data_IF_630088714269
#
_entry.id   IF_630088714269
#
_cell.length_a   1.000
_cell.length_b   1.000
_cell.length_c   1.000
_cell.angle_alpha   90.00
_cell.angle_beta   90.00
_cell.angle_gamma   90.00
#
_symmetry.space_group_name_H-M   'P 1'
#
loop_
_entity.id
_entity.type
_entity.pdbx_description
1 polymer ?
#
# COMPACT_ATOMS: atom_id res chain seq x y z
N UNK A 1 -24.72 -39.26 49.82
CA UNK A 1 -24.80 -39.05 48.55
C UNK A 1 -26.30 -38.10 48.50
N UNK A 2 -25.15 -36.73 48.09
CA UNK A 2 -26.46 -35.92 47.83
C UNK A 2 -25.43 -35.16 46.16
N UNK A 3 -26.54 -35.47 45.71
CA UNK A 3 -25.99 -34.66 44.25
C UNK A 3 -25.78 -33.14 43.76
N UNK A 4 -24.65 -32.53 43.50
CA UNK A 4 -24.91 -31.07 42.93
C UNK A 4 -25.30 -30.75 42.23
N UNK A 5 -26.02 -30.00 41.61
CA UNK A 5 -27.10 -29.77 40.76
C UNK A 5 -26.16 -28.16 40.16
N UNK A 6 -25.37 -28.34 38.71
CA UNK A 6 -24.94 -27.62 38.05
C UNK A 6 -26.16 -26.69 37.24
N UNK A 7 -26.32 -25.46 37.57
CA UNK A 7 -27.13 -24.61 36.61
C UNK A 7 -27.25 -24.10 35.73
N UNK A 8 -27.69 -24.20 34.58
CA UNK A 8 -27.14 -23.46 33.18
C UNK A 8 -27.72 -22.00 32.81
N UNK A 9 -26.81 -21.33 32.61
CA UNK A 9 -27.27 -19.57 32.60
C UNK A 9 -28.47 -19.41 31.51
N UNK A 10 -29.46 -18.66 31.43
CA UNK A 10 -30.40 -18.55 31.10
C UNK A 10 -30.74 -17.13 30.22
N UNK A 11 -29.86 -16.72 29.23
CA UNK A 11 -29.93 -15.66 28.32
C UNK A 11 -28.39 -15.47 27.48
N UNK A 12 -29.19 -15.14 26.31
CA UNK A 12 -27.91 -15.10 25.34
C UNK A 12 -26.55 -14.02 25.54
N UNK A 13 -27.16 -12.83 26.65
CA UNK A 13 -26.02 -11.58 27.26
C UNK A 13 -24.94 -12.18 27.68
N UNK A 14 -25.52 -13.62 28.70
CA UNK A 14 -24.66 -13.46 29.68
C UNK A 14 -23.52 -14.77 28.74
N UNK A 15 -23.78 -15.34 28.00
CA UNK A 15 -22.94 -16.18 27.06
C UNK A 15 -22.00 -15.83 26.37
N UNK A 16 -22.35 -14.93 25.85
CA UNK A 16 -21.51 -13.71 25.18
C UNK A 16 -20.85 -12.75 25.98
N UNK A 17 -20.78 -12.79 26.95
CA UNK A 17 -19.80 -12.10 28.50
C UNK A 17 -19.21 -13.09 28.93
N UNK A 18 -19.29 -13.89 29.25
CA UNK A 18 -18.84 -15.15 29.35
C UNK A 18 -17.35 -15.29 27.80
N UNK A 19 -17.44 -15.77 27.14
CA UNK A 19 -17.02 -15.88 26.08
C UNK A 19 -15.92 -14.69 25.64
N UNK A 20 -16.53 -13.41 25.96
CA UNK A 20 -15.35 -12.34 26.33
C UNK A 20 -14.10 -12.41 27.06
N UNK A 21 -15.28 -12.62 28.47
CA UNK A 21 -14.06 -12.93 29.61
C UNK A 21 -13.06 -14.00 29.28
N UNK A 22 -13.55 -15.07 29.15
CA UNK A 22 -12.88 -16.31 29.04
C UNK A 22 -11.23 -15.88 27.41
N UNK A 23 -11.68 -15.21 26.53
CA UNK A 23 -10.97 -14.67 25.54
C UNK A 23 -10.14 -14.10 26.24
N UNK A 24 -10.09 -12.88 27.55
CA UNK A 24 -9.43 -11.74 27.47
C UNK A 24 -8.60 -12.80 28.52
N UNK A 25 -9.00 -13.71 29.65
CA UNK A 25 -8.30 -14.61 30.33
C UNK A 25 -6.90 -15.54 29.47
N UNK A 26 -7.70 -16.05 28.41
CA UNK A 26 -6.40 -16.76 27.51
C UNK A 26 -5.70 -15.85 26.62
N UNK A 27 -6.07 -14.51 25.99
CA UNK A 27 -5.20 -13.74 25.92
C UNK A 27 -3.69 -13.00 27.11
N UNK A 28 -4.26 -12.85 28.48
CA UNK A 28 -3.67 -12.42 28.85
C UNK A 28 -2.41 -13.73 29.72
N UNK A 29 -2.72 -14.89 29.78
CA UNK A 29 -2.09 -16.18 30.09
C UNK A 29 -1.39 -16.34 28.81
N UNK A 30 -1.49 -16.35 27.68
CA UNK A 30 -0.10 -16.03 26.64
C UNK A 30 0.37 -14.78 26.40
N UNK A 31 0.05 -13.75 27.00
CA UNK A 31 0.97 -12.56 27.84
C UNK A 31 2.00 -13.00 28.64
N UNK A 32 1.39 -13.36 29.75
CA UNK A 32 2.73 -14.19 30.68
C UNK A 32 3.44 -15.33 30.13
N UNK A 33 3.13 -16.20 29.66
CA UNK A 33 3.79 -17.05 28.67
C UNK A 33 5.01 -16.23 28.03
N UNK A 34 4.56 -15.48 27.60
CA UNK A 34 5.68 -14.61 26.55
C UNK A 34 6.34 -13.57 26.94
N UNK A 35 6.35 -13.31 28.48
CA UNK A 35 6.96 -12.60 29.75
C UNK A 35 7.95 -13.54 30.25
N UNK A 36 7.48 -14.36 30.32
CA UNK A 36 8.61 -15.46 31.38
C UNK A 36 9.47 -16.37 30.01
N UNK A 37 9.21 -15.94 28.91
CA UNK A 37 10.68 -16.30 27.97
C UNK A 37 11.57 -15.48 27.78
N UNK A 38 11.43 -14.28 28.29
CA UNK A 38 12.57 -12.99 27.86
C UNK A 38 13.49 -12.72 29.22
N UNK A 39 14.22 -13.56 29.33
CA UNK A 39 15.61 -13.15 30.30
C UNK A 39 16.55 -13.91 29.79
N UNK A 40 17.86 -12.98 29.96
CA UNK A 40 19.15 -13.21 29.75
C UNK A 40 19.63 -13.25 28.00
N UNK A 41 19.80 -12.96 27.66
CA UNK A 41 21.25 -11.84 26.69
C UNK A 41 21.29 -10.54 26.41
N UNK A 42 22.15 -10.24 27.94
CA UNK A 42 22.45 -8.57 27.49
C UNK A 42 23.72 -8.71 25.87
N UNK A 43 23.41 -8.58 24.82
CA UNK A 43 24.17 -7.71 23.80
C UNK A 43 24.76 -6.45 23.96
N UNK A 44 25.77 -5.51 24.18
CA UNK A 44 25.88 -4.35 23.58
C UNK A 44 25.53 -4.43 22.90
N UNK A 45 24.91 -3.52 21.81
CA UNK A 45 24.91 -3.36 20.56
C UNK A 45 25.36 -2.17 20.77
N UNK A 46 26.93 -1.80 19.99
CA UNK A 46 27.95 -0.86 20.04
C UNK A 46 26.87 0.34 18.74
N UNK A 47 26.30 1.55 18.98
CA UNK A 47 25.70 1.89 18.81
C UNK A 47 26.24 3.39 17.92
N UNK A 48 27.25 2.89 17.01
CA UNK A 48 28.18 4.31 16.28
C UNK A 48 26.65 4.48 15.06
N UNK A 49 27.18 5.86 15.13
CA UNK A 49 26.50 6.95 13.73
C UNK A 49 26.89 5.78 12.28
N UNK A 50 26.43 5.05 11.56
CA UNK A 50 26.77 4.53 10.25
C UNK A 50 27.58 6.23 9.56
N UNK A 51 28.68 6.23 9.17
CA UNK A 51 29.01 7.19 8.48
C UNK A 51 28.84 6.55 7.08
N UNK A 52 28.45 7.85 5.94
CA UNK A 52 27.79 8.31 4.93
C UNK A 52 28.90 7.42 3.79
N UNK A 53 30.11 7.63 4.46
CA UNK A 53 31.62 7.02 3.64
C UNK A 53 30.93 5.24 3.60
N UNK A 54 30.67 4.77 5.13
CA UNK A 54 30.94 3.18 4.76
C UNK A 54 29.24 2.61 3.93
N UNK A 55 28.52 3.35 3.11
CA UNK A 55 27.34 2.99 2.19
C UNK A 55 28.02 2.93 0.97
N UNK A 56 28.74 3.68 0.73
CA UNK A 56 29.51 4.09 -0.67
C UNK A 56 30.02 2.78 -1.30
N UNK A 57 30.68 1.95 0.01
CA UNK A 57 31.84 0.93 -0.97
C UNK A 57 31.54 -0.43 -0.95
N UNK A 58 30.21 -0.64 -0.33
CA UNK A 58 29.80 -2.05 -0.75
C UNK A 58 29.08 -2.59 -1.98
N UNK A 59 29.46 -3.68 -2.59
CA UNK A 59 28.91 -4.31 -3.83
C UNK A 59 27.49 -4.68 -3.64
N UNK A 60 26.54 -3.57 -3.11
CA UNK A 60 25.12 -3.63 -2.38
C UNK A 60 23.93 -3.76 -3.26
N UNK A 61 23.37 -5.14 -3.99
CA UNK A 61 22.42 -5.11 -5.07
C UNK A 61 22.12 -4.10 -5.93
N UNK A 62 22.56 -4.05 -7.43
CA UNK A 62 21.97 -3.19 -8.24
C UNK A 62 20.45 -3.09 -8.15
N UNK A 63 19.90 -1.38 -8.08
CA UNK A 63 18.68 -0.96 -8.26
C UNK A 63 17.90 -1.80 -9.02
N UNK A 64 16.30 -2.38 -8.91
CA UNK A 64 16.18 -2.47 -10.11
C UNK A 64 15.16 -1.33 -10.69
N UNK A 65 15.16 -1.29 -11.73
CA UNK A 65 14.36 -0.19 -12.56
C UNK A 65 12.91 -1.03 -12.77
N UNK A 66 12.05 -0.31 -12.64
CA UNK A 66 10.67 -0.64 -13.66
C UNK A 66 10.94 -0.75 -14.94
N UNK A 67 11.53 -0.15 -16.06
CA UNK A 67 11.91 -0.36 -17.48
C UNK A 67 13.06 0.27 -17.78
N UNK A 68 13.48 -0.41 -19.07
CA UNK A 68 15.33 0.13 -19.16
C UNK A 68 15.21 1.10 -20.30
N UNK A 69 14.09 1.77 -20.79
CA UNK A 69 13.89 2.44 -21.98
C UNK A 69 15.30 3.66 -21.81
N UNK A 70 15.82 4.46 -20.91
CA UNK A 70 16.89 5.11 -20.38
C UNK A 70 18.14 4.35 -21.40
N UNK A 71 17.80 3.00 -21.19
CA UNK A 71 19.90 2.29 -22.27
C UNK A 71 19.17 2.61 -23.66
N UNK A 72 18.09 3.05 -24.12
CA UNK A 72 17.95 3.43 -25.54
C UNK A 72 17.58 5.17 -25.71
N UNK A 73 18.75 6.07 -25.15
CA UNK A 73 18.35 7.16 -25.21
C UNK A 73 16.84 7.45 -25.14
N UNK A 74 15.86 7.24 -24.46
CA UNK A 74 14.51 7.50 -24.53
C UNK A 74 14.34 7.23 -23.29
N UNK A 75 14.68 8.40 -22.25
CA UNK A 75 14.28 8.57 -21.27
C UNK A 75 14.00 9.45 -20.95
N UNK A 76 13.68 11.03 -21.04
CA UNK A 76 12.35 11.85 -21.91
C UNK A 76 10.83 11.62 -21.98
N UNK A 77 11.23 10.50 -23.18
CA UNK A 77 9.88 9.89 -23.79
C UNK A 77 9.13 8.84 -22.98
N UNK A 78 9.84 8.48 -21.86
CA UNK A 78 9.44 7.52 -21.76
C UNK A 78 8.02 6.98 -20.88
N UNK A 79 6.66 6.55 -21.27
CA UNK A 79 5.49 6.67 -20.87
C UNK A 79 5.82 4.83 -20.38
N UNK A 80 6.74 4.18 -19.72
CA UNK A 80 6.47 3.17 -18.88
C UNK A 80 6.24 2.97 -17.33
N UNK A 81 4.83 2.59 -17.29
CA UNK A 81 4.20 2.54 -16.18
C UNK A 81 3.30 3.83 -15.91
N UNK A 82 3.32 4.93 -16.61
CA UNK A 82 2.39 5.75 -17.07
C UNK A 82 1.18 5.46 -17.41
N UNK A 83 0.11 5.02 -16.83
CA UNK A 83 -1.36 4.55 -17.20
C UNK A 83 -2.31 5.27 -17.88
N UNK A 84 -2.05 5.27 -19.26
CA UNK A 84 -2.79 5.95 -20.36
C UNK A 84 -4.18 6.86 -19.54
N UNK A 85 -5.05 6.47 -18.34
CA UNK A 85 -5.82 6.53 -18.26
C UNK A 85 -6.43 8.22 -18.42
N UNK A 86 -6.89 8.88 -18.86
CA UNK A 86 -7.90 9.94 -19.03
C UNK A 86 -8.00 10.76 -17.58
N UNK A 87 -7.78 10.19 -16.34
CA UNK A 87 -8.04 10.51 -14.99
C UNK A 87 -7.06 11.67 -15.32
N UNK A 88 -7.46 13.10 -14.79
CA UNK A 88 -6.74 14.36 -14.31
C UNK A 88 -5.94 13.69 -12.73
N UNK A 89 -5.26 14.41 -13.16
CA UNK A 89 -4.27 14.31 -11.75
C UNK A 89 -4.93 15.03 -10.92
N UNK A 90 -4.96 14.76 -9.27
CA UNK A 90 -5.37 15.33 -8.25
C UNK A 90 -4.70 16.79 -7.77
N UNK A 91 -3.45 16.47 -7.95
CA UNK A 91 -2.50 16.82 -8.04
C UNK A 91 -1.09 16.90 -8.43
N UNK A 92 -0.48 18.20 -8.57
CA UNK A 92 0.39 18.61 -9.35
C UNK A 92 1.78 19.37 -8.27
N UNK A 93 2.79 19.60 -9.03
CA UNK A 93 4.08 20.12 -8.37
C UNK A 93 3.72 21.48 -8.42
N UNK A 94 3.82 22.21 -7.40
CA UNK A 94 3.72 24.16 -6.99
C UNK A 94 5.10 24.71 -7.09
N UNK A 95 4.47 25.41 -8.52
CA UNK A 95 5.67 26.66 -8.50
C UNK A 95 5.94 27.57 -7.57
N UNK A 96 5.52 27.84 -6.75
CA UNK A 96 5.25 29.01 -5.56
C UNK A 96 6.27 28.01 -4.42
N UNK A 97 5.77 26.32 -4.32
CA UNK A 97 6.43 25.77 -3.24
C UNK A 97 7.27 24.79 -3.54
N UNK A 98 9.16 25.76 -3.78
CA UNK A 98 10.32 25.09 -4.17
C UNK A 98 11.22 25.77 -3.92
N UNK A 99 12.26 25.16 -4.34
CA UNK A 99 13.50 25.92 -3.64
C UNK A 99 13.68 26.64 -5.18
N UNK A 100 14.89 27.26 -5.11
CA UNK A 100 15.50 28.42 -6.46
C UNK A 100 16.43 27.16 -6.93
N UNK A 101 16.97 26.25 -6.55
CA UNK A 101 17.50 25.49 -8.13
C UNK A 101 16.42 24.55 -8.38
N UNK A 102 15.27 24.61 -8.36
CA UNK A 102 13.95 24.00 -9.32
C UNK A 102 13.47 24.53 -10.38
N UNK A 103 13.27 24.05 -11.16
CA UNK A 103 12.68 24.09 -12.19
C UNK A 103 11.42 22.67 -12.84
N UNK A 104 10.29 23.58 -12.97
CA UNK A 104 9.05 22.88 -12.71
C UNK A 104 8.21 22.71 -14.09
N UNK A 105 8.26 21.49 -15.11
CA UNK A 105 8.35 21.19 -16.46
C UNK A 105 6.23 22.34 -16.56
N UNK A 106 5.88 22.10 -18.18
CA UNK A 106 5.17 22.81 -18.40
C UNK A 106 3.40 22.22 -18.02
N UNK A 107 3.48 21.01 -17.93
CA UNK A 107 2.49 20.33 -17.39
C UNK A 107 2.45 20.22 -15.93
N UNK A 108 3.24 20.63 -15.09
CA UNK A 108 3.74 20.89 -13.75
C UNK A 108 3.90 19.14 -13.08
N UNK A 109 4.23 18.47 -13.78
CA UNK A 109 4.46 16.74 -13.09
C UNK A 109 5.78 16.18 -13.12
N UNK A 110 6.91 16.93 -14.28
CA UNK A 110 7.92 17.21 -14.21
C UNK A 110 8.63 17.79 -13.31
N UNK A 111 9.42 17.38 -12.32
CA UNK A 111 10.33 18.34 -11.81
C UNK A 111 11.84 18.15 -12.00
N UNK A 112 12.50 19.60 -12.69
CA UNK A 112 14.07 19.75 -12.81
C UNK A 112 14.87 20.01 -11.51
N UNK A 113 16.08 19.27 -10.95
CA UNK A 113 16.44 20.23 -9.78
C UNK A 113 18.17 20.40 -10.43
N UNK A 114 18.64 21.38 -10.16
CA UNK A 114 19.82 22.14 -10.26
C UNK A 114 20.07 21.72 -12.03
N UNK A 115 19.40 22.46 -13.04
CA UNK A 115 19.51 22.34 -14.07
C UNK A 115 20.78 22.79 -14.77
N UNK A 116 21.68 23.60 -13.87
CA UNK A 116 23.29 23.91 -14.32
C UNK A 116 24.00 23.02 -13.89
N UNK A 117 24.42 23.20 -12.24
CA UNK A 117 25.49 22.86 -11.42
C UNK A 117 24.40 22.49 -10.40
N UNK A 118 25.00 21.58 -9.25
CA UNK A 118 24.27 21.28 -8.22
C UNK A 118 24.87 22.00 -7.01
N UNK A 119 24.60 23.08 -6.25
CA UNK A 119 25.28 23.69 -5.29
C UNK A 119 24.79 23.44 -3.08
N UNK A 120 23.76 22.39 -3.50
CA UNK A 120 23.28 22.12 -2.62
C UNK A 120 22.06 20.96 -2.66
N UNK A 121 21.32 21.12 -1.75
CA UNK A 121 19.75 20.47 -1.62
C UNK A 121 18.23 21.51 -2.30
N UNK A 122 17.99 20.92 -2.86
CA UNK A 122 16.95 21.36 -4.02
C UNK A 122 15.70 20.50 -3.40
N UNK A 123 14.52 21.20 -3.58
CA UNK A 123 13.29 20.58 -3.00
C UNK A 123 12.18 20.88 -3.99
N UNK A 124 10.78 20.48 -3.98
CA UNK A 124 9.66 20.46 -4.77
C UNK A 124 8.46 19.82 -3.73
N UNK A 125 7.49 20.92 -3.50
CA UNK A 125 6.18 20.12 -3.07
C UNK A 125 4.78 20.38 -3.87
N UNK A 126 3.99 19.62 -3.46
CA UNK A 126 2.78 19.07 -4.46
C UNK A 126 1.77 20.55 -3.94
N UNK A 127 0.69 20.52 -4.81
CA UNK A 127 -0.03 21.71 -4.41
C UNK A 127 -1.05 21.52 -3.11
N UNK A 128 -1.70 20.39 -3.39
CA UNK A 128 -2.44 20.11 -2.63
C UNK A 128 -2.17 19.22 -0.79
N UNK A 129 -2.82 19.91 0.59
CA UNK A 129 -2.80 19.16 1.42
C UNK A 129 -3.39 18.04 1.33
N UNK A 130 -2.12 16.80 2.26
CA UNK A 130 -3.42 15.47 2.74
C UNK A 130 -4.05 15.28 4.26
N UNK A 131 -4.89 15.56 4.18
CA UNK A 131 -4.72 15.75 5.83
C UNK A 131 -6.17 14.25 6.48
N UNK A 132 -7.08 13.81 5.32
CA UNK A 132 -7.96 12.98 6.38
C UNK A 132 -8.52 11.84 5.40
N UNK A 133 -8.07 11.40 4.49
CA UNK A 133 -8.13 10.47 3.19
C UNK A 133 -7.12 9.18 2.96
N UNK A 134 -6.90 8.49 2.39
CA UNK A 134 -6.08 7.71 1.76
C UNK A 134 -5.72 8.29 0.38
N UNK A 135 -4.16 8.55 0.78
CA UNK A 135 -3.97 9.58 -0.40
C UNK A 135 -2.61 8.16 -1.18
N UNK A 136 -2.47 7.81 -2.81
CA UNK A 136 -1.65 7.18 -3.29
C UNK A 136 -0.95 7.95 -4.61
N UNK A 137 0.37 8.13 -4.53
CA UNK A 137 1.03 8.64 -5.63
C UNK A 137 2.26 8.11 -6.04
N UNK A 138 2.64 7.83 -7.30
CA UNK A 138 3.30 7.47 -7.94
C UNK A 138 5.19 8.21 -8.42
N UNK A 139 5.86 8.53 -7.94
CA UNK A 139 7.34 9.39 -8.27
C UNK A 139 7.77 8.50 -9.33
N UNK A 140 7.85 8.56 -10.50
CA UNK A 140 9.22 8.21 -11.77
C UNK A 140 10.57 8.60 -11.66
N UNK A 141 11.98 8.11 -11.20
CA UNK A 141 12.88 8.33 -11.38
C UNK A 141 13.22 8.39 -12.90
N UNK A 142 13.39 9.61 -13.67
CA UNK A 142 13.39 9.46 -14.97
C UNK A 142 14.95 9.93 -15.46
N UNK A 143 15.87 10.72 -14.35
CA UNK A 143 17.48 10.57 -14.55
C UNK A 143 18.29 9.82 -14.11
N UNK A 144 19.18 10.05 -14.21
CA UNK A 144 20.37 8.81 -13.28
C UNK A 144 20.26 9.39 -11.94
N UNK A 145 20.00 8.38 -10.83
CA UNK A 145 19.77 8.68 -9.55
C UNK A 145 21.50 8.21 -9.29
N UNK A 146 21.71 9.52 -8.14
CA UNK A 146 23.31 9.97 -7.50
C UNK A 146 23.50 11.20 -6.57
N UNK A 147 24.68 11.41 -6.30
CA UNK A 147 24.85 12.57 -5.27
C UNK A 147 24.70 11.80 -4.01
N UNK A 148 24.43 13.26 -3.53
CA UNK A 148 24.37 12.86 -1.55
C UNK A 148 23.28 12.43 -1.16
N UNK A 149 22.02 12.69 -1.80
CA UNK A 149 20.99 12.12 -1.60
C UNK A 149 19.88 12.16 -3.11
N UNK A 150 19.07 11.56 -3.32
CA UNK A 150 17.66 11.80 -3.98
C UNK A 150 16.31 11.21 -3.13
N UNK A 151 15.72 11.73 -2.58
CA UNK A 151 14.03 11.74 -1.93
C UNK A 151 12.98 11.49 -2.30
N UNK A 152 12.49 10.27 -1.75
CA UNK A 152 10.30 10.87 -2.12
C UNK A 152 10.16 10.50 -0.25
N UNK A 153 9.12 11.53 -0.24
CA UNK A 153 8.27 11.81 1.27
C UNK A 153 7.19 12.10 1.28
N UNK A 154 6.85 13.31 2.22
CA UNK A 154 5.95 13.57 2.85
C UNK A 154 6.47 14.99 3.77
N UNK A 155 5.88 16.28 3.83
CA UNK A 155 6.63 17.45 4.77
C UNK A 155 5.21 17.74 5.08
N UNK A 156 5.37 18.86 6.28
CA UNK A 156 4.54 20.22 6.32
C UNK A 156 4.72 21.35 5.65
N UNK A 157 3.96 22.51 5.57
CA UNK A 157 3.84 23.74 5.27
C UNK A 157 4.84 24.36 5.79
N UNK A 158 5.41 24.24 7.07
CA UNK A 158 6.51 25.00 7.76
C UNK A 158 8.19 24.70 7.33
N UNK A 159 8.18 23.36 6.35
CA UNK A 159 9.69 23.54 6.06
C UNK A 159 9.81 24.58 5.03
N UNK A 160 11.37 25.39 5.57
CA UNK A 160 11.89 26.08 4.60
C UNK A 160 12.31 25.42 3.49
N UNK A 161 11.79 25.08 2.46
CA UNK A 161 12.47 24.46 1.42
C UNK A 161 13.85 24.80 0.68
N UNK A 162 14.45 25.95 1.31
CA UNK A 162 15.88 26.40 0.43
C UNK A 162 16.89 26.79 1.80
N UNK A 163 16.35 25.90 2.85
CA UNK A 163 17.44 26.20 3.80
C UNK A 163 18.42 25.50 4.02
N UNK A 164 18.80 24.81 3.16
CA UNK A 164 19.97 23.89 2.58
C UNK A 164 20.35 23.62 0.99
N UNK A 165 20.42 25.21 0.32
CA UNK A 165 20.63 25.47 -1.06
C UNK A 165 21.87 25.68 -0.94
N UNK A 166 22.49 25.73 -0.37
CA UNK A 166 24.21 25.46 -0.34
C UNK A 166 25.31 24.70 0.52
N UNK A 167 24.02 23.40 1.24
CA UNK A 167 24.48 22.57 2.13
C UNK A 167 23.95 20.84 1.39
N UNK A 168 24.92 20.06 1.42
CA UNK A 168 24.53 18.28 0.90
C UNK A 168 24.01 17.82 1.81
N UNK A 169 22.48 17.45 1.67
CA UNK A 169 21.86 16.73 2.73
C UNK A 169 20.55 15.60 2.75
N UNK A 170 20.34 14.52 3.08
CA UNK A 170 19.33 13.75 3.34
C UNK A 170 18.29 14.98 3.52
N UNK A 171 17.25 15.64 2.60
CA UNK A 171 16.43 16.92 3.26
C UNK A 171 15.41 16.10 4.08
N UNK A 172 14.82 15.48 3.74
CA UNK A 172 13.09 15.03 4.07
C UNK A 172 13.40 13.81 5.26
N UNK A 173 13.12 14.41 6.37
CA UNK A 173 13.24 13.55 7.30
C UNK A 173 14.25 14.06 8.51
N UNK A 174 14.87 15.25 7.92
CA UNK A 174 16.12 15.63 8.56
C UNK A 174 15.74 16.42 9.90
N UNK A 175 14.44 16.62 9.87
CA UNK A 175 13.72 17.56 11.26
C UNK A 175 12.47 16.67 11.65
N UNK A 176 12.04 17.29 12.38
CA UNK A 176 9.99 16.56 13.22
C UNK A 176 9.13 17.05 11.57
N UNK A 177 9.20 17.74 10.62
CA UNK A 177 8.60 18.19 9.89
C UNK A 177 8.65 17.72 8.58
N UNK A 178 9.25 16.67 8.45
CA UNK A 178 9.37 15.66 7.25
C UNK A 178 9.58 14.15 7.53
N UNK A 179 9.09 13.62 6.82
CA UNK A 179 9.24 12.19 6.79
C UNK A 179 10.02 11.60 4.77
N UNK A 180 10.95 10.72 5.04
CA UNK A 180 11.40 10.86 3.55
C UNK A 180 11.86 9.02 2.89
N UNK A 181 11.80 8.61 2.45
CA UNK A 181 13.15 7.51 1.79
C UNK A 181 13.71 7.97 1.03
N UNK A 182 15.05 7.61 0.83
CA UNK A 182 16.65 8.00 0.26
C UNK A 182 16.70 7.17 -0.91
N UNK A 183 17.45 7.52 -1.79
CA UNK A 183 17.36 6.30 -2.59
C UNK A 183 18.36 5.29 -2.74
N UNK A 184 19.21 5.57 -1.39
CA UNK A 184 20.08 4.34 -0.75
C UNK A 184 19.14 3.55 -0.19
N UNK A 185 17.71 3.61 -0.42
CA UNK A 185 17.08 2.43 0.71
C UNK A 185 16.80 2.95 2.40
N UNK A 186 17.57 3.90 2.90
CA UNK A 186 16.81 4.55 4.37
C UNK A 186 15.61 5.16 4.09
N UNK A 187 15.02 4.84 5.36
CA UNK A 187 13.78 5.89 5.64
C UNK A 187 14.66 6.85 7.21
N UNK A 188 14.19 8.11 6.93
CA UNK A 188 14.65 9.62 7.59
C UNK A 188 13.56 9.99 8.00
N UNK A 189 13.71 10.51 9.82
CA UNK A 189 12.79 10.91 11.03
C UNK A 189 13.31 11.91 11.61
N UNK A 190 13.36 13.04 12.20
CA UNK A 190 13.84 13.44 13.72
C UNK A 190 15.57 13.58 13.43
N UNK A 191 15.85 13.12 11.93
CA UNK A 191 17.26 13.04 11.65
C UNK A 191 17.75 11.76 11.81
N UNK A 192 17.64 10.62 12.17
CA UNK A 192 16.98 9.38 12.74
C UNK A 192 17.17 8.37 11.08
N UNK A 193 18.13 8.20 10.42
CA UNK A 193 17.95 6.68 9.23
C UNK A 193 18.10 5.66 10.14
N UNK A 194 17.41 4.87 9.18
CA UNK A 194 17.04 3.34 9.34
C UNK A 194 17.02 3.01 8.06
N UNK A 195 17.79 1.63 8.05
CA UNK A 195 17.64 0.90 6.87
C UNK A 195 15.68 -0.20 6.74
N UNK A 196 15.50 0.29 5.08
CA UNK A 196 13.88 0.02 4.78
C UNK A 196 14.12 -0.62 3.33
N UNK A 197 14.64 -0.38 2.61
CA UNK A 197 14.44 -0.96 1.60
C UNK A 197 15.79 -1.47 0.88
N UNK A 198 15.78 -1.72 -0.33
CA UNK A 198 17.20 -1.46 -1.37
C UNK A 198 16.95 -0.60 -2.11
N UNK A 199 18.31 -0.09 -3.05
CA UNK A 199 18.41 1.34 -3.60
C UNK A 199 17.63 1.13 -4.67
N UNK A 200 17.21 2.79 -5.35
CA UNK A 200 16.50 2.77 -6.40
C UNK A 200 17.29 3.70 -7.19
N UNK A 201 16.72 3.57 -8.76
CA UNK A 201 17.96 3.95 -10.25
C UNK A 201 17.02 4.50 -10.53
N UNK A 202 17.40 4.93 -11.93
CA UNK A 202 16.75 5.36 -13.40
C UNK A 202 15.52 4.89 -13.44
N UNK A 203 14.53 5.29 -14.01
CA UNK A 203 13.68 4.47 -14.56
C UNK A 203 12.91 3.57 -13.07
N UNK A 204 13.50 3.47 -11.79
CA UNK A 204 12.52 2.90 -10.90
C UNK A 204 11.51 4.02 -10.79
N UNK A 205 10.16 3.44 -10.37
CA UNK A 205 8.82 3.74 -9.68
C UNK A 205 8.74 3.58 -7.79
N UNK A 206 8.11 5.07 -7.80
CA UNK A 206 8.69 4.58 -5.77
C UNK A 206 6.63 5.36 -5.73
N UNK A 207 6.11 4.72 -5.30
CA UNK A 207 5.04 4.51 -4.42
C UNK A 207 4.67 4.86 -3.45
N UNK A 208 3.88 5.88 -3.04
CA UNK A 208 3.30 6.51 -1.58
C UNK A 208 1.94 6.09 -1.18
N UNK A 209 1.76 5.68 0.19
CA UNK A 209 0.67 5.48 0.47
C UNK A 209 0.89 6.48 2.05
N UNK A 210 -0.20 7.38 1.90
CA UNK A 210 -0.23 8.21 3.17
C UNK A 210 -1.99 7.66 3.67
N UNK A 211 -1.72 7.17 4.51
CA UNK A 211 -3.14 6.86 5.15
C UNK A 211 -3.22 8.05 6.60
N UNK A 212 -3.98 8.81 6.09
CA UNK A 212 -4.43 9.75 7.38
C UNK A 212 -4.81 9.28 8.76
N UNK A 213 -5.69 8.51 8.63
CA UNK A 213 -6.80 7.70 9.34
C UNK A 213 -5.99 6.88 10.13
N UNK A 214 -4.94 5.88 10.04
CA UNK A 214 -4.10 5.22 10.72
C UNK A 214 -2.92 5.79 11.20
N UNK A 215 -2.59 7.45 10.25
CA UNK A 215 -1.09 8.04 10.51
C UNK A 215 -0.33 7.39 10.22
N UNK A 216 -0.32 6.38 9.07
CA UNK A 216 0.70 5.65 8.03
C UNK A 216 1.28 6.20 6.96
N UNK A 217 2.70 5.95 7.05
CA UNK A 217 3.40 6.80 5.87
C UNK A 217 3.76 4.59 5.39
N UNK A 218 3.74 4.80 3.89
CA UNK A 218 3.94 3.37 3.53
C UNK A 218 4.57 3.20 1.89
N UNK A 219 5.22 3.14 1.44
CA UNK A 219 5.89 2.97 0.62
C UNK A 219 6.42 1.83 -0.50
N UNK A 220 6.30 1.72 -2.03
CA UNK A 220 6.26 1.02 -2.49
C UNK A 220 7.71 1.16 -3.70
N UNK A 221 8.10 -0.16 -4.32
CA UNK A 221 9.33 0.24 -5.24
C UNK A 221 8.85 -0.10 -6.22
N UNK A 222 8.67 -0.04 -7.22
CA UNK A 222 7.97 -0.75 -9.06
C UNK A 222 6.48 -1.42 -8.63
N UNK A 223 6.01 -1.32 -7.92
CA UNK A 223 4.68 -1.34 -7.08
C UNK A 223 4.52 -2.45 -6.59
N UNK A 224 5.69 -2.37 -6.55
CA UNK A 224 5.92 -4.07 -4.88
C UNK A 224 5.82 -3.25 -3.77
N UNK A 225 5.04 -3.97 -2.69
CA UNK A 225 5.28 -3.04 -1.27
C UNK A 225 6.27 -3.08 -0.98
N UNK A 226 7.04 -2.37 -0.45
CA UNK A 226 8.11 -2.28 1.01
C UNK A 226 7.72 -2.40 2.15
N UNK A 227 6.68 -1.85 2.28
CA UNK A 227 5.65 -2.05 3.53
C UNK A 227 5.71 -0.50 4.32
N UNK A 228 5.47 -0.14 5.92
CA UNK A 228 5.30 0.79 6.54
C UNK A 228 6.32 1.44 7.20
N UNK A 229 6.86 2.47 6.86
CA UNK A 229 8.00 2.94 7.15
C UNK A 229 7.93 3.87 7.91
N UNK A 230 6.74 4.62 8.43
CA UNK A 230 6.44 6.14 9.54
C UNK A 230 5.08 5.92 10.11
N UNK A 231 5.01 5.65 11.38
CA UNK A 231 3.92 6.12 11.77
C UNK A 231 3.20 7.20 12.39
N UNK A 232 2.37 7.67 13.35
CA UNK A 232 1.84 8.61 13.81
C UNK A 232 1.72 10.19 13.02
N UNK A 233 1.12 10.11 12.21
CA UNK A 233 1.09 11.04 11.06
C UNK A 233 -0.01 11.67 11.33
N UNK A 234 -0.98 11.23 11.47
CA UNK A 234 -2.86 12.09 12.43
C UNK A 234 -2.77 13.51 13.02
N UNK A 235 -3.56 14.40 12.11
CA UNK A 235 -3.56 15.31 12.63
C UNK A 235 -2.99 16.61 11.87
N UNK A 236 -2.05 16.07 11.51
CA UNK A 236 -1.16 16.84 10.02
C UNK A 236 -1.91 17.11 9.00
N UNK A 237 -1.45 18.03 8.62
CA UNK A 237 -1.87 18.26 7.04
C UNK A 237 0.03 18.32 6.27
N UNK A 238 -0.39 17.20 5.42
CA UNK A 238 1.35 16.46 4.72
C UNK A 238 0.53 17.07 3.17
N UNK A 239 1.93 17.27 2.82
CA UNK A 239 2.03 17.82 1.30
C UNK A 239 3.62 16.57 0.88
N UNK A 240 3.14 16.21 -0.22
CA UNK A 240 3.95 15.22 -1.52
C UNK A 240 5.10 16.31 -1.45
N UNK A 241 6.45 15.52 -1.23
CA UNK A 241 7.88 16.35 -1.26
C UNK A 241 8.55 15.15 -2.03
N UNK A 242 9.60 15.91 -2.62
CA UNK A 242 10.91 15.11 -3.20
C UNK A 242 11.74 16.09 -3.04
N UNK A 243 13.34 15.57 -3.15
CA UNK A 243 14.54 16.43 -2.64
C UNK A 243 15.53 15.49 -3.53
N UNK A 244 16.47 16.78 -3.92
CA UNK A 244 17.46 16.09 -4.49
C UNK A 244 18.85 16.93 -4.50
N UNK A 245 20.06 16.85 -4.30
CA UNK A 245 20.96 16.89 -4.34
C UNK A 245 21.96 16.56 -5.85
N UNK A 246 21.66 15.42 -6.69
CA UNK A 246 22.00 15.50 -7.58
C UNK A 246 22.25 17.04 -9.13
N UNK A 247 22.67 16.96 -9.41
CA UNK A 247 22.82 17.77 -10.51
C UNK A 247 21.41 17.22 -11.62
N UNK A 248 20.85 18.04 -12.64
CA UNK A 248 20.56 17.91 -13.85
C UNK A 248 19.23 16.90 -13.73
N UNK A 249 19.37 16.70 -12.26
CA UNK A 249 18.34 15.43 -12.06
C UNK A 249 16.59 15.65 -12.38
N UNK A 250 15.85 14.55 -12.47
CA UNK A 250 14.69 14.59 -12.74
C UNK A 250 13.53 13.82 -12.37
N UNK A 251 12.88 14.26 -12.08
CA UNK A 251 11.49 13.16 -11.48
C UNK A 251 10.07 13.49 -11.48
N UNK A 252 9.23 12.89 -12.08
CA UNK A 252 7.91 12.97 -12.85
C UNK A 252 7.16 12.45 -11.97
N UNK A 253 5.80 12.61 -11.41
CA UNK A 253 4.04 12.50 -10.82
C UNK A 253 3.89 11.74 -11.40
N UNK A 254 3.92 9.70 -12.11
CA UNK A 254 2.72 9.32 -12.96
C UNK A 254 1.44 8.93 -12.46
N UNK A 255 1.07 8.98 -11.14
CA UNK A 255 -0.30 8.77 -10.70
C UNK A 255 -0.47 9.21 -9.14
N UNK A 256 -1.84 10.18 -9.23
CA UNK A 256 -1.98 10.18 -7.66
C UNK A 256 -3.67 10.61 -7.98
N UNK A 257 -4.02 9.48 -6.69
CA UNK A 257 -5.26 9.15 -6.26
C UNK A 257 -5.65 9.93 -5.31
N UNK A 258 -6.68 10.06 -4.30
CA UNK A 258 -6.79 9.66 -2.97
C UNK A 258 -8.70 9.28 -2.99
N UNK A 259 -8.61 8.49 -2.14
CA UNK A 259 -9.69 7.70 -1.88
C UNK A 259 -10.18 8.13 -0.31
N UNK A 260 -11.78 8.04 0.35
CA UNK A 260 -12.43 8.62 0.96
C UNK A 260 -12.06 7.12 2.61
N UNK A 261 -11.58 7.94 3.44
CA UNK A 261 -11.56 6.38 4.81
C UNK A 261 -12.70 5.84 4.81
N UNK A 262 -13.25 4.91 4.60
CA UNK A 262 -14.92 4.76 4.37
C UNK A 262 -15.24 3.13 4.81
N UNK A 263 -16.17 2.75 5.40
CA UNK A 263 -16.63 1.07 4.95
C UNK A 263 -16.48 0.49 4.32
N UNK A 264 -16.31 1.21 2.65
CA UNK A 264 -16.01 0.53 1.45
C UNK A 264 -14.21 0.17 1.29
N UNK A 265 -14.04 1.54 1.44
CA UNK A 265 -12.05 1.54 1.83
C UNK A 265 -11.53 -0.09 2.58
N UNK A 266 -12.11 0.10 3.42
CA UNK A 266 -11.91 -0.76 5.18
C UNK A 266 -11.88 -2.19 4.13
N UNK A 267 -13.59 -2.77 3.47
CA UNK A 267 -13.39 -3.85 2.57
C UNK A 267 -12.38 -4.23 1.88
N UNK A 268 -12.19 -2.94 1.28
CA UNK A 268 -11.09 -3.72 0.04
C UNK A 268 -9.70 -3.74 0.54
N UNK A 269 -9.49 -2.74 1.76
CA UNK A 269 -8.23 -3.79 2.63
C UNK A 269 -8.56 -5.14 2.69
N UNK A 270 -9.35 -5.45 3.10
CA UNK A 270 -9.88 -6.74 3.94
C UNK A 270 -9.87 -7.51 2.92
N UNK A 271 -10.72 -7.18 1.46
CA UNK A 271 -10.60 -8.35 0.52
C UNK A 271 -8.77 -8.46 -0.32
N UNK A 272 -8.24 -7.37 -0.23
CA UNK A 272 -6.96 -7.57 -0.18
C UNK A 272 -6.00 -8.53 0.50
N UNK A 273 -6.70 -8.47 1.69
CA UNK A 273 -5.94 -9.57 2.79
C UNK A 273 -6.44 -10.78 3.12
N UNK A 274 -7.53 -11.18 1.99
CA UNK A 274 -8.04 -12.79 2.08
C UNK A 274 -7.26 -12.91 0.57
N UNK A 275 -7.04 -12.27 -0.32
CA UNK A 275 -6.59 -12.90 -1.69
C UNK A 275 -5.00 -12.89 -1.82
N UNK A 276 -4.22 -14.37 -2.01
CA UNK A 276 -2.88 -14.17 -2.20
C UNK A 276 -1.94 -13.22 -2.24
N UNK A 277 -0.69 -13.02 -2.42
CA UNK A 277 -0.13 -11.37 -2.46
C UNK A 277 0.60 -11.59 -3.56
N UNK A 278 0.73 -12.55 -4.47
CA UNK A 278 0.94 -12.89 -6.29
C UNK A 278 -0.20 -12.70 -6.74
N UNK A 279 -1.42 -12.64 -6.60
CA UNK A 279 -2.64 -12.52 -7.19
C UNK A 279 -3.16 -11.42 -7.56
N UNK A 280 -3.78 -10.67 -8.57
CA UNK A 280 -4.66 -9.64 -8.69
C UNK A 280 -5.82 -10.10 -7.84
N UNK A 281 -6.10 -9.20 -6.96
CA UNK A 281 -7.35 -9.66 -6.31
C UNK A 281 -8.69 -8.82 -7.39
N UNK A 282 -8.60 -8.05 -8.34
CA UNK A 282 -9.61 -7.52 -9.44
C UNK A 282 -10.10 -8.88 -10.47
N UNK A 283 -8.76 -9.58 -10.73
CA UNK A 283 -8.87 -10.81 -11.40
C UNK A 283 -9.10 -11.99 -10.78
N UNK A 284 -8.88 -12.55 -9.41
CA UNK A 284 -9.24 -13.51 -8.38
C UNK A 284 -10.34 -13.59 -8.36
N UNK A 285 -11.25 -12.37 -7.97
CA UNK A 285 -12.89 -12.73 -7.74
C UNK A 285 -13.58 -12.39 -9.20
N UNK A 286 -14.75 -12.70 -9.04
CA UNK A 286 -15.68 -12.82 -10.28
C UNK A 286 -16.79 -11.23 -9.99
N UNK A 287 -15.57 -10.32 -10.04
CA UNK A 287 -16.82 -8.63 -10.03
C UNK A 287 -17.60 -8.00 -11.13
N UNK A 288 -18.61 -7.50 -10.79
CA UNK A 288 -19.25 -6.55 -11.67
C UNK A 288 -18.27 -5.77 -12.41
N UNK A 289 -18.24 -5.77 -13.78
CA UNK A 289 -17.84 -5.02 -14.58
C UNK A 289 -17.13 -3.27 -14.00
N UNK A 290 -19.03 -2.64 -14.25
CA UNK A 290 -18.41 -1.71 -13.34
C UNK A 290 -18.20 -1.13 -12.05
N UNK A 291 -17.75 -2.64 -11.13
CA UNK A 291 -17.16 -2.16 -9.70
C UNK A 291 -15.32 -2.76 -10.16
N UNK A 292 -15.19 -3.42 -11.23
CA UNK A 292 -13.88 -3.60 -11.21
C UNK A 292 -13.15 -2.82 -12.07
N UNK A 293 -13.84 -2.16 -12.90
CA UNK A 293 -13.59 -0.74 -13.43
C UNK A 293 -13.05 0.32 -12.41
N UNK A 294 -14.47 0.80 -11.33
CA UNK A 294 -14.00 1.41 -9.87
C UNK A 294 -12.69 1.44 -9.59
N UNK A 295 -12.46 0.38 -8.90
CA UNK A 295 -11.46 -0.44 -8.22
C UNK A 295 -10.02 0.05 -8.93
N UNK A 296 -9.82 -0.32 -10.35
CA UNK A 296 -9.17 -0.04 -11.09
C UNK A 296 -8.57 1.78 -11.46
N UNK A 297 -9.88 2.20 -11.35
CA UNK A 297 -9.69 3.33 -11.67
C UNK A 297 -9.08 4.88 -10.28
N UNK A 298 -9.39 3.77 -9.29
CA UNK A 298 -9.42 4.40 -7.84
C UNK A 298 -8.41 3.89 -6.65
N UNK A 299 -8.40 2.69 -7.25
CA UNK A 299 -8.08 1.61 -6.18
C UNK A 299 -6.70 0.30 -6.53
N UNK A 300 -6.33 0.78 -7.81
CA UNK A 300 -5.86 -0.55 -8.51
C UNK A 300 -4.14 -1.01 -7.40
N UNK A 301 -3.68 0.64 -7.13
CA UNK A 301 -2.52 0.07 -5.79
C UNK A 301 -2.65 -0.48 -5.01
N UNK A 302 -4.24 -0.97 -4.45
CA UNK A 302 -4.44 -1.79 -3.65
C UNK A 302 -4.75 -3.14 -3.96
N UNK A 303 -5.54 -3.19 -4.94
CA UNK A 303 -5.35 -3.99 -5.93
C UNK A 303 -4.69 -5.37 -6.64
N UNK A 304 -3.56 -5.08 -6.93
CA UNK A 304 -2.54 -5.45 -7.93
C UNK A 304 -1.76 -6.34 -7.08
N UNK A 305 -1.27 -7.32 -7.47
CA UNK A 305 -0.10 -8.05 -6.81
C UNK A 305 1.14 -7.31 -5.80
N UNK A 306 1.14 -8.21 -5.01
CA UNK A 306 2.27 -7.78 -4.21
C UNK A 306 3.02 -8.95 -3.59
N UNK A 307 4.15 -8.98 -4.82
CA UNK A 307 5.30 -9.71 -4.28
C UNK A 307 6.02 -9.10 -3.44
N UNK A 308 5.85 -9.74 -2.15
CA UNK A 308 6.71 -9.57 -0.75
C UNK A 308 7.78 -9.38 -1.62
N UNK A 309 9.22 -8.71 -1.30
CA UNK A 309 10.30 -8.71 -1.22
C UNK A 309 10.77 -9.63 -0.67
N UNK A 310 11.47 -10.49 -1.17
CA UNK A 310 12.46 -11.98 -0.56
C UNK A 310 12.62 -11.86 1.05
N UNK A 311 12.20 -12.20 1.99
CA UNK A 311 12.54 -12.08 3.30
C UNK A 311 14.24 -12.71 3.20
N UNK A 312 14.83 -12.42 4.11
CA UNK A 312 16.38 -13.16 4.18
C UNK A 312 15.75 -14.78 4.97
N UNK A 313 16.22 -15.57 3.68
CA UNK A 313 15.92 -16.94 4.39
C UNK A 313 16.64 -17.37 5.24
N UNK A 314 15.56 -17.32 6.88
CA UNK A 314 15.97 -17.67 7.91
C UNK A 314 15.62 -19.18 7.49
N UNK A 315 17.00 -19.94 8.01
CA UNK A 315 16.87 -21.82 7.66
C UNK A 315 16.10 -21.87 8.26
N UNK A 316 15.32 -22.69 7.16
CA UNK A 316 14.24 -23.69 7.94
C UNK A 316 14.50 -24.91 8.37
N UNK A 317 13.69 -24.71 9.90
CA UNK A 317 13.56 -25.67 10.59
C UNK A 317 12.50 -26.46 9.72
N UNK A 318 12.66 -28.01 9.85
CA UNK A 318 11.66 -28.95 8.87
C UNK A 318 10.63 -29.11 10.16
N UNK A 319 9.40 -28.60 10.21
CA UNK A 319 8.13 -29.67 10.33
C UNK A 319 7.49 -29.70 9.40
N UNK A 320 8.10 -31.63 8.84
CA UNK A 320 7.01 -32.48 8.00
C UNK A 320 5.76 -32.37 9.45
N UNK A 321 4.48 -32.17 8.37
CA UNK A 321 3.27 -32.75 9.08
C UNK A 321 1.99 -32.16 9.04
N UNK A 322 1.50 -31.80 7.93
CA UNK A 322 0.22 -31.89 8.60
C UNK A 322 -0.32 -31.61 6.72
N UNK A 323 -0.58 -32.66 6.03
CA UNK A 323 -1.15 -32.18 4.48
C UNK A 323 -2.52 -33.09 4.58
N UNK A 324 -3.77 -32.62 4.40
CA UNK A 324 -4.71 -33.01 4.25
C UNK A 324 -5.96 -32.83 5.24
N UNK A 325 -6.78 -31.76 4.78
CA UNK A 325 -8.68 -31.92 4.15
C UNK A 325 -8.85 -30.56 3.86
N UNK A 326 -9.04 -30.66 2.61
CA UNK A 326 -9.98 -30.02 2.01
C UNK A 326 -10.17 -30.54 0.48
N UNK A 327 -10.90 -31.84 0.63
CA UNK A 327 -11.73 -32.34 -0.47
C UNK A 327 -12.42 -33.66 0.10
N UNK A 328 -13.84 -33.65 0.99
CA UNK A 328 -14.94 -34.28 0.83
C UNK A 328 -16.01 -33.84 1.85
N UNK A 329 -16.73 -32.99 1.08
CA UNK A 329 -18.04 -32.95 0.99
C UNK A 329 -18.69 -32.25 -0.13
N UNK A 330 -19.02 -33.23 -1.15
CA UNK A 330 -19.95 -33.22 -2.09
C UNK A 330 -19.85 -35.02 -2.46
N UNK A 331 -20.34 -35.35 -2.28
CA UNK A 331 -21.25 -36.64 -2.58
C UNK A 331 -21.40 -37.73 -1.46
N UNK A 332 -22.95 -37.64 -0.77
CA UNK A 332 -23.72 -38.39 0.31
C UNK A 332 -24.99 -37.58 0.42
N UNK A 333 -25.91 -37.16 0.01
CA UNK A 333 -26.86 -37.47 0.15
C UNK A 333 -28.32 -37.55 -1.03
N UNK A 334 -28.46 -38.79 -0.92
CA UNK A 334 -29.59 -39.10 -2.65
C UNK A 334 -29.67 -40.75 -2.58
N UNK A 335 -30.40 -41.70 -1.36
CA UNK A 335 -31.14 -42.21 -1.43
C UNK A 335 -31.45 -42.82 0.03
N UNK A 336 -32.92 -42.85 0.41
CA UNK A 336 -33.62 -43.91 0.77
C UNK A 336 -35.00 -42.97 1.57
N UNK A 337 -35.69 -43.23 1.13
CA UNK A 337 -37.43 -43.49 1.83
C UNK A 337 -38.35 -43.43 0.73
N UNK A 338 -38.51 -44.65 1.00
CA UNK A 338 -40.12 -45.43 0.23
C UNK A 338 -41.03 -45.39 0.73
N UNK A 339 -42.20 -44.57 0.73
CA UNK A 339 -44.14 -44.89 1.50
C UNK A 339 -44.57 -44.66 0.65
N UNK A 340 -45.63 -45.54 0.32
CA UNK A 340 -46.47 -45.69 -0.68
C UNK A 340 -47.68 -43.90 -0.63
N UNK A 341 -48.22 -43.65 -1.08
CA UNK A 341 -49.45 -43.61 -1.39
C UNK A 341 -50.54 -42.71 -1.82
N UNK A 342 -51.83 -42.39 -2.28
CA UNK A 342 -52.45 -42.60 -3.90
C UNK A 342 -52.50 -41.12 -4.45
N UNK A 343 -52.43 -41.47 -6.02
CA UNK A 343 -53.07 -40.16 -6.61
C UNK A 343 -54.38 -40.18 -7.23
N UNK A 344 -55.66 -39.27 -7.57
CA UNK A 344 -56.63 -39.52 -8.41
C UNK A 344 -56.21 -38.66 -9.51
N UNK A 345 -57.19 -39.50 -10.37
CA UNK A 345 -57.58 -38.99 -11.48
C UNK A 345 -57.48 -38.20 -12.26
N UNK A 346 -57.95 -38.35 -14.20
CA UNK A 346 -57.83 -37.83 -15.01
C UNK A 346 -58.90 -37.20 -15.31
N UNK A 347 -58.75 -36.36 -16.45
CA UNK A 347 -60.31 -35.86 -17.25
C UNK A 347 -60.24 -34.22 -16.93
N UNK A 348 -60.59 -33.48 -17.94
CA UNK A 348 -61.42 -33.05 -19.28
C UNK A 348 -60.52 -31.82 -20.10
N UNK A 349 -60.55 -31.90 -20.78
CA UNK A 349 -60.45 -30.78 -22.25
C UNK A 349 -62.06 -30.56 -22.26
N UNK A 350 -62.19 -29.49 -23.30
CA UNK A 350 -61.31 -28.38 -24.13
C UNK A 350 -62.08 -26.85 -24.07
N UNK A 351 -61.46 -26.10 -25.26
CA UNK A 351 -62.06 -25.09 -25.92
C UNK A 351 -62.37 -23.55 -25.29
N UNK A 352 -62.42 -22.74 -26.03
CA UNK A 352 -62.19 -22.08 -27.32
C UNK A 352 -61.69 -20.59 -27.25
N UNK A 353 -60.50 -20.00 -28.52
CA UNK A 353 -61.06 -19.28 -28.98
C UNK A 353 -60.58 -17.29 -28.66
N UNK A 354 -59.48 -16.71 -29.62
CA UNK A 354 -59.73 -15.49 -29.98
C UNK A 354 -59.55 -14.05 -29.03
N UNK A 355 -59.08 -13.45 -29.38
CA UNK A 355 -58.66 -12.41 -30.25
C UNK A 355 -57.90 -11.08 -30.07
N UNK A 356 -56.72 -10.68 -31.27
CA UNK A 356 -56.72 -9.17 -31.67
C UNK A 356 -56.52 -7.74 -31.23
N UNK A 357 -55.64 -7.35 -30.93
CA UNK A 357 -55.30 -6.28 -31.26
C UNK A 357 -54.18 -5.14 -31.00
N UNK A 358 -53.52 -4.61 -31.97
CA UNK A 358 -52.55 -3.21 -31.77
C UNK A 358 -52.83 -2.14 -31.11
N UNK A 359 -51.74 -1.57 -30.58
CA UNK A 359 -51.27 0.08 -31.32
C UNK A 359 -50.14 0.41 -30.09
N UNK A 360 -49.14 0.73 -30.24
CA UNK A 360 -48.79 2.21 -30.79
C UNK A 360 -49.48 3.45 -30.48
N UNK A 361 -48.88 4.28 -29.78
CA UNK A 361 -48.61 5.62 -30.07
C UNK A 361 -47.15 5.64 -29.12
N UNK A 362 -46.36 6.83 -29.61
CA UNK A 362 -45.53 7.80 -29.43
C UNK A 362 -45.91 9.13 -28.95
N UNK A 363 -45.28 9.63 -28.13
CA UNK A 363 -44.74 11.24 -28.42
C UNK A 363 -43.63 10.88 -27.78
#
# INVERSE_FOLDING_TARGET
MSEEETERPSSSFEYITSLTRAGRDELESRRVELLVHSSDSEEEVDSHPITFHEVMMRPGSVGEAFCNCYKFGRDLECKCGEDDTVAEFEWVWDNNAKSAATVIGPDRRYVKFHPDYSCGTAVARGTQPMKDHQYYWEIKMVTPVYGTDMMVGVGTSQLNLDKYRHNFCSFLGKDADSWGLSYTGLVHHKGEAKKFAGRFTQGSIIGVHLDMWRGTLTFYKNRKLLGTAHHGLNGKALYPMVSSTAARSGMKIIRCRSFRTSLQFQCCQVLRSCIPPNLNVAEAIDMPPGLRGFLFNNLDWLMRPCEAAEAPRSKRSSCRGMKRRWADLSQEDAASSSTEEPGPSSSSSPSSSSSSSSKRFKT
#
